data_IF_724224043840
#
_entry.id   IF_724224043840
#
_cell.length_a   1.000
_cell.length_b   1.000
_cell.length_c   1.000
_cell.angle_alpha   90.00
_cell.angle_beta   90.00
_cell.angle_gamma   90.00
#
_symmetry.space_group_name_H-M   'P 1'
#
loop_
_entity.id
_entity.type
_entity.pdbx_description
1 polymer ?
#
# COMPACT_ATOMS: atom_id res chain seq x y z
N UNK A 1 14.78 0.32 -22.31
CA UNK A 1 15.30 -0.36 -21.01
C UNK A 1 15.61 -0.45 -19.71
N UNK A 2 15.87 1.37 -19.47
CA UNK A 2 15.93 1.77 -18.09
C UNK A 2 14.80 2.51 -17.28
N UNK A 3 13.49 2.67 -18.32
CA UNK A 3 12.25 3.27 -17.67
C UNK A 3 11.41 1.81 -17.14
N UNK A 4 11.68 0.61 -17.82
CA UNK A 4 11.13 -0.72 -17.62
C UNK A 4 12.02 -1.14 -16.19
N UNK A 5 13.41 -1.46 -16.41
CA UNK A 5 14.08 -1.79 -15.29
C UNK A 5 14.28 -1.01 -13.50
N UNK A 6 13.50 0.93 -14.03
CA UNK A 6 13.58 1.44 -12.89
C UNK A 6 11.87 0.92 -12.39
N UNK A 7 11.41 0.77 -13.17
CA UNK A 7 9.98 0.62 -12.66
C UNK A 7 9.62 -1.10 -12.02
N UNK A 8 10.58 -1.42 -12.69
CA UNK A 8 10.73 -2.75 -11.62
C UNK A 8 11.28 -2.88 -10.79
N UNK A 9 12.05 -2.27 -10.56
CA UNK A 9 13.03 -1.99 -9.15
C UNK A 9 11.76 -1.40 -8.25
N UNK A 10 11.20 -0.31 -8.41
CA UNK A 10 10.36 0.85 -7.60
C UNK A 10 9.00 -0.25 -7.64
N UNK A 11 8.20 -1.30 -8.30
CA UNK A 11 7.62 -2.17 -7.75
C UNK A 11 8.06 -3.08 -7.16
N UNK A 12 9.20 -3.76 -6.93
CA UNK A 12 9.91 -4.99 -6.15
C UNK A 12 10.33 -3.92 -4.86
N UNK A 13 10.79 -2.74 -4.95
CA UNK A 13 11.51 -2.12 -3.48
C UNK A 13 9.37 -2.06 -2.67
N UNK A 14 8.74 -1.71 -3.25
CA UNK A 14 7.04 -1.61 -2.94
C UNK A 14 6.62 -2.71 -2.45
N UNK A 15 7.17 -4.15 -3.35
CA UNK A 15 6.32 -5.31 -2.72
C UNK A 15 6.67 -5.70 -1.68
N UNK A 16 8.90 -5.32 -1.09
CA UNK A 16 9.47 -6.38 -0.38
C UNK A 16 8.34 -5.26 1.05
N UNK A 17 8.80 -3.92 1.14
CA UNK A 17 8.21 -2.94 2.11
C UNK A 17 6.56 -3.15 2.38
N UNK A 18 5.68 -3.85 1.43
CA UNK A 18 4.46 -4.35 2.00
C UNK A 18 4.68 -5.76 2.67
N UNK A 19 5.36 -6.71 2.16
CA UNK A 19 5.85 -7.86 2.45
C UNK A 19 6.10 -7.80 3.73
N UNK A 20 6.92 -7.24 4.61
CA UNK A 20 7.95 -6.58 5.83
C UNK A 20 6.44 -6.34 6.89
N UNK A 21 5.79 -5.24 6.04
CA UNK A 21 4.44 -4.65 6.82
C UNK A 21 3.84 -5.92 7.21
N UNK A 22 3.12 -6.76 6.12
CA UNK A 22 2.16 -7.87 6.30
C UNK A 22 2.91 -8.65 7.36
N UNK A 23 4.47 -9.12 7.28
CA UNK A 23 4.83 -9.98 8.62
C UNK A 23 5.11 -9.42 9.79
N UNK A 24 5.04 -7.95 10.02
CA UNK A 24 4.78 -7.10 11.30
C UNK A 24 3.40 -7.03 11.97
N UNK A 25 2.62 -6.98 10.63
CA UNK A 25 0.91 -7.77 11.40
C UNK A 25 0.35 -8.89 11.93
N UNK A 26 1.73 -9.86 11.34
CA UNK A 26 1.09 -11.35 11.55
C UNK A 26 0.97 -11.04 13.51
N UNK A 27 1.86 -10.77 14.27
CA UNK A 27 1.73 -11.19 15.62
C UNK A 27 1.51 -9.36 16.02
N UNK A 28 1.44 -9.29 17.14
CA UNK A 28 0.68 -7.78 18.01
C UNK A 28 1.38 -7.24 18.36
N UNK A 29 2.63 -7.44 17.36
CA UNK A 29 3.50 -6.10 18.31
C UNK A 29 3.25 -4.99 18.72
N UNK A 30 3.72 -4.47 19.36
CA UNK A 30 3.08 -3.19 20.48
C UNK A 30 3.05 -2.03 19.65
N UNK A 31 3.71 -1.45 18.33
CA UNK A 31 3.61 -0.54 17.55
C UNK A 31 2.30 -0.83 16.81
N UNK A 32 1.66 -1.74 15.79
CA UNK A 32 1.05 -2.04 15.06
C UNK A 32 -0.10 -2.12 16.31
N UNK A 33 -0.37 -2.50 16.68
CA UNK A 33 -1.41 -3.10 18.31
C UNK A 33 -1.97 -1.37 18.50
N UNK A 34 -0.65 -0.40 19.05
CA UNK A 34 -1.20 0.94 19.71
C UNK A 34 -1.37 1.94 18.36
N UNK A 35 -1.21 1.56 16.75
CA UNK A 35 -1.78 2.37 15.74
C UNK A 35 -2.64 2.18 15.44
N UNK A 36 -3.56 0.91 15.61
CA UNK A 36 -4.96 0.06 15.67
C UNK A 36 -5.89 0.80 16.81
N UNK A 37 -5.74 0.47 17.69
CA UNK A 37 -5.55 1.21 19.07
C UNK A 37 -6.15 3.03 18.84
N UNK A 38 -5.39 3.40 18.59
CA UNK A 38 -5.42 5.03 17.93
C UNK A 38 -6.32 5.31 17.21
N UNK A 39 -6.52 4.98 15.83
CA UNK A 39 -7.73 5.09 15.06
C UNK A 39 -8.78 4.03 15.11
N UNK A 40 -8.47 3.36 16.54
CA UNK A 40 -10.44 2.93 17.00
C UNK A 40 -10.83 1.56 16.54
N UNK A 41 -9.48 1.13 15.71
CA UNK A 41 -10.03 -0.07 15.17
C UNK A 41 -9.98 -1.68 15.65
N UNK A 42 -11.11 -2.39 15.31
CA UNK A 42 -11.85 -3.45 16.57
C UNK A 42 -10.98 -4.61 16.17
N UNK A 43 -10.87 -5.24 17.13
CA UNK A 43 -9.89 -6.28 17.93
C UNK A 43 -10.07 -7.44 16.52
N UNK A 44 -11.26 -7.53 16.15
CA UNK A 44 -11.77 -8.62 15.47
C UNK A 44 -11.56 -8.84 14.34
N UNK A 45 -11.46 -7.37 13.64
CA UNK A 45 -10.41 -7.13 11.99
C UNK A 45 -9.37 -7.65 12.19
N UNK A 46 -8.49 -7.17 12.90
CA UNK A 46 -6.91 -6.76 13.10
C UNK A 46 -6.13 -8.05 11.87
N UNK A 47 -6.60 -9.24 11.86
CA UNK A 47 -6.16 -10.85 10.82
C UNK A 47 -6.33 -10.02 9.83
N UNK A 48 -7.06 -9.12 8.83
CA UNK A 48 -7.40 -8.91 7.63
C UNK A 48 -6.03 -8.24 7.02
N UNK A 49 -5.05 -7.50 8.25
CA UNK A 49 -4.14 -6.23 7.93
C UNK A 49 -3.26 -7.48 7.29
N UNK A 50 -2.28 -8.33 7.70
CA UNK A 50 -1.57 -9.08 6.96
C UNK A 50 -2.12 -9.73 6.03
N UNK A 51 -3.29 -10.15 5.58
CA UNK A 51 -3.49 -10.57 4.33
C UNK A 51 -3.64 -9.94 3.65
N UNK A 52 -4.35 -8.38 3.89
CA UNK A 52 -4.36 -7.62 2.65
C UNK A 52 -2.95 -6.85 2.09
N UNK A 53 -2.20 -6.82 3.28
CA UNK A 53 -0.37 -6.22 3.08
C UNK A 53 0.26 -7.29 2.29
N UNK A 54 -0.12 -8.60 2.78
CA UNK A 54 0.35 -9.99 2.19
C UNK A 54 0.15 -10.31 0.35
N UNK A 55 -1.40 -9.89 0.30
CA UNK A 55 -1.79 -9.74 -1.53
C UNK A 55 -1.12 -8.70 -1.85
N UNK A 56 -1.26 -7.09 -1.71
CA UNK A 56 -0.39 -6.36 -1.86
C UNK A 56 1.02 -6.41 -2.41
N UNK A 57 1.82 -7.16 -1.03
CA UNK A 57 3.05 -7.42 -1.39
C UNK A 57 3.01 -8.34 -3.03
N UNK A 58 2.23 -9.44 -3.06
CA UNK A 58 2.26 -10.69 -4.09
C UNK A 58 2.09 -9.87 -5.70
N UNK A 59 0.86 -8.72 -5.32
CA UNK A 59 0.19 -8.34 -6.36
C UNK A 59 1.13 -7.10 -6.90
N UNK A 60 1.90 -6.60 -6.36
CA UNK A 60 3.10 -6.01 -6.76
C UNK A 60 4.46 -6.73 -7.74
N UNK A 61 4.57 -7.45 -6.92
CA UNK A 61 6.00 -8.78 -7.37
C UNK A 61 5.40 -9.15 -8.71
N UNK A 62 4.28 -9.96 -8.96
CA UNK A 62 3.67 -9.97 -10.06
C UNK A 62 3.56 -9.18 -10.89
N UNK A 63 3.27 -7.79 -10.47
CA UNK A 63 3.34 -6.92 -11.30
C UNK A 63 4.44 -6.02 -12.01
N UNK A 64 5.73 -6.72 -11.75
CA UNK A 64 6.80 -6.58 -12.22
C UNK A 64 7.13 -7.52 -13.74
N UNK A 65 6.19 -8.36 -13.97
CA UNK A 65 6.40 -8.98 -15.19
C UNK A 65 4.53 -8.59 -16.14
N UNK A 66 3.58 -8.41 -14.88
CA UNK A 66 2.02 -8.25 -15.19
C UNK A 66 1.95 -7.23 -15.23
N UNK A 67 1.65 -6.37 -16.19
CA UNK A 67 1.14 -4.48 -15.80
C UNK A 67 0.34 -4.21 -15.54
N UNK A 68 -0.78 -4.77 -16.18
CA UNK A 68 -2.30 -5.18 -15.33
C UNK A 68 -2.36 -5.17 -14.06
N UNK A 69 -1.79 -6.20 -13.40
CA UNK A 69 -1.85 -6.34 -12.22
C UNK A 69 -1.19 -5.24 -11.30
N UNK A 70 -0.18 -4.62 -11.51
CA UNK A 70 0.68 -3.46 -11.13
C UNK A 70 -0.70 -2.27 -10.76
N UNK A 71 -1.03 -2.39 -12.41
CA UNK A 71 -2.09 -0.94 -12.07
C UNK A 71 -3.66 -1.49 -11.24
N UNK A 72 -4.25 -2.64 -10.84
CA UNK A 72 -4.95 -2.81 -9.84
C UNK A 72 -4.37 -3.16 -8.72
N UNK A 73 -3.49 -3.07 -8.26
CA UNK A 73 -2.85 -3.30 -7.08
C UNK A 73 -2.31 -2.27 -6.69
N UNK A 74 -2.25 -1.19 -7.10
CA UNK A 74 -1.64 0.19 -7.13
C UNK A 74 -3.15 1.05 -6.85
N UNK A 75 -4.05 0.81 -7.50
CA UNK A 75 -5.22 1.29 -7.65
C UNK A 75 -5.91 0.63 -6.12
N UNK A 76 -5.68 -0.30 -5.66
CA UNK A 76 -6.39 -0.78 -4.61
C UNK A 76 -5.80 -0.02 -3.60
N UNK A 77 -4.38 -0.02 -3.43
CA UNK A 77 -3.54 0.50 -2.37
C UNK A 77 -3.97 1.55 -2.20
N UNK A 78 -3.91 2.83 -3.58
CA UNK A 78 -4.85 3.95 -2.90
C UNK A 78 -6.09 4.40 -2.08
N UNK A 79 -6.79 3.35 -2.64
CA UNK A 79 -8.15 3.21 -1.90
C UNK A 79 -7.56 2.84 -0.59
N UNK A 80 -6.74 1.59 -0.22
CA UNK A 80 -6.97 1.21 1.24
C UNK A 80 -6.08 2.51 2.30
N UNK A 81 -4.87 3.46 1.59
CA UNK A 81 -3.94 4.21 2.12
C UNK A 81 -5.01 5.59 2.58
N UNK A 82 -5.98 5.91 1.32
CA UNK A 82 -7.13 6.70 1.14
C UNK A 82 -8.28 6.43 2.79
N UNK A 83 -8.19 5.21 2.76
CA UNK A 83 -9.35 4.75 4.23
C UNK A 83 -8.60 4.58 5.17
N UNK A 84 -7.36 4.23 5.30
CA UNK A 84 -6.47 4.65 6.79
C UNK A 84 -6.10 6.08 7.11
N UNK A 85 -5.99 6.88 6.04
CA UNK A 85 -5.94 8.49 6.09
C UNK A 85 -6.95 8.79 6.93
N UNK A 86 -8.35 8.68 6.23
CA UNK A 86 -9.63 9.01 6.44
C UNK A 86 -9.74 8.35 8.29
N UNK A 87 -9.01 7.48 8.50
CA UNK A 87 -9.80 6.79 9.80
C UNK A 87 -8.53 7.27 10.83
N UNK A 88 -7.38 8.08 10.24
CA UNK A 88 -6.64 8.78 10.98
C UNK A 88 -6.92 10.09 11.40
N UNK A 89 -7.57 10.60 10.34
CA UNK A 89 -8.18 12.42 10.39
C UNK A 89 -9.94 12.16 11.03
N UNK A 90 -10.41 11.01 10.87
CA UNK A 90 -10.77 11.20 12.57
C UNK A 90 -11.01 10.77 13.42
N UNK A 91 -9.08 10.20 13.90
CA UNK A 91 -9.56 10.27 15.26
C UNK A 91 -8.58 11.11 15.67
N UNK A 92 -8.47 12.38 14.66
CA UNK A 92 -7.74 13.86 15.01
C UNK A 92 -6.03 13.43 15.47
N UNK A 93 -5.74 11.89 14.76
CA UNK A 93 -3.90 11.37 15.13
C UNK A 93 -3.30 12.00 14.13
N UNK A 94 -2.13 12.95 14.51
CA UNK A 94 -1.11 13.28 13.99
C UNK A 94 -0.09 12.79 14.52
N UNK A 95 0.26 11.77 14.77
CA UNK A 95 1.07 10.82 14.79
C UNK A 95 1.83 10.33 13.30
N UNK A 96 3.46 10.22 13.40
CA UNK A 96 4.05 9.57 12.54
C UNK A 96 3.12 8.51 11.82
N UNK A 97 2.31 7.86 12.53
CA UNK A 97 1.51 6.56 11.11
C UNK A 97 0.42 7.54 10.49
N UNK A 98 0.04 8.49 10.74
CA UNK A 98 -0.60 9.53 9.95
C UNK A 98 -0.06 9.77 8.65
N UNK A 99 1.22 10.48 9.35
CA UNK A 99 2.14 11.15 8.56
C UNK A 99 2.51 9.92 7.57
N UNK A 100 2.99 8.72 7.77
CA UNK A 100 3.53 7.63 6.79
C UNK A 100 1.92 7.11 6.18
N UNK A 101 0.56 6.70 6.54
CA UNK A 101 -0.04 6.47 5.83
C UNK A 101 -0.02 7.73 4.73
N UNK A 102 -0.22 8.72 4.86
CA UNK A 102 -0.27 10.09 3.92
C UNK A 102 0.79 10.06 2.77
N UNK A 103 2.28 9.77 3.32
CA UNK A 103 3.33 9.60 2.13
C UNK A 103 2.77 8.27 1.03
N UNK A 104 2.42 7.23 1.59
CA UNK A 104 2.17 6.06 1.06
C UNK A 104 0.73 6.15 0.49
N UNK A 105 -0.38 6.68 0.42
CA UNK A 105 -1.27 6.97 -0.30
C UNK A 105 -0.39 8.51 -1.52
N UNK A 106 -0.41 9.51 -0.75
CA UNK A 106 0.44 10.09 -2.17
C UNK A 106 1.45 8.84 -3.18
N UNK A 107 2.43 8.01 -2.45
CA UNK A 107 3.23 7.28 -3.83
C UNK A 107 2.39 6.88 -4.57
N UNK A 108 1.57 6.00 -3.88
CA UNK A 108 0.54 5.08 -4.62
C UNK A 108 -0.18 5.56 -5.79
N UNK A 109 -1.12 6.65 -5.22
CA UNK A 109 -2.09 7.73 -5.86
C UNK A 109 -1.10 8.07 -7.30
N UNK A 110 0.43 8.45 -7.21
CA UNK A 110 1.07 9.10 -8.38
C UNK A 110 1.49 7.83 -9.37
N UNK A 111 1.57 6.94 -8.48
CA UNK A 111 2.14 5.65 -9.61
C UNK A 111 0.83 4.71 -9.96
N UNK A 112 -0.33 4.87 -9.51
CA UNK A 112 -1.64 4.44 -10.24
C UNK A 112 -1.80 6.01 -11.31
N UNK A 113 -2.23 6.75 -11.13
CA UNK A 113 -2.54 7.55 -12.25
C UNK A 113 -1.46 7.70 -13.35
N UNK A 114 -0.02 7.45 -13.32
CA UNK A 114 0.88 7.13 -14.35
C UNK A 114 0.68 5.74 -15.16
N UNK A 115 0.48 4.76 -14.12
CA UNK A 115 0.22 3.40 -14.87
C UNK A 115 -0.76 3.21 -15.49
N UNK A 116 -2.37 4.36 -14.92
CA UNK A 116 -3.64 4.46 -15.76
C UNK A 116 -3.49 5.26 -16.97
N UNK A 117 -2.37 6.24 -17.38
CA UNK A 117 -2.01 6.96 -18.70
C UNK A 117 -2.31 5.58 -19.80
N UNK A 118 -3.02 6.36 -20.85
CA UNK A 118 -2.78 5.44 -22.38
C UNK A 118 -1.75 5.68 -22.98
N UNK A 119 -1.10 4.77 -23.81
CA UNK A 119 0.21 4.35 -23.72
C UNK A 119 0.14 5.36 -25.66
N UNK A 120 1.00 5.97 -25.76
CA UNK A 120 0.82 6.37 -27.66
C UNK A 120 1.01 5.45 -28.73
N UNK A 121 1.13 4.09 -28.30
CA UNK A 121 1.47 3.08 -28.66
C UNK A 121 -0.33 2.52 -29.16
N UNK A 122 -1.19 3.16 -29.19
CA UNK A 122 -2.48 2.89 -28.64
C UNK A 122 -3.62 3.52 -29.80
N UNK A 123 -2.87 3.84 -30.64
CA UNK A 123 -3.54 4.53 -32.26
C UNK A 123 -1.77 3.89 -33.21
#
# INVERSE_FOLDING_TARGET
>A
MIETSQQARALTLLATFQAVDAALCVRPIDYVTKCLDTVQFPQQGRWLFPLVKGASAAGLFIGTRVPAIAKLTLVMLTLYFSLAVGAHARARDLSFNALAASSLLATYAVLSINALRPSKADK
#
